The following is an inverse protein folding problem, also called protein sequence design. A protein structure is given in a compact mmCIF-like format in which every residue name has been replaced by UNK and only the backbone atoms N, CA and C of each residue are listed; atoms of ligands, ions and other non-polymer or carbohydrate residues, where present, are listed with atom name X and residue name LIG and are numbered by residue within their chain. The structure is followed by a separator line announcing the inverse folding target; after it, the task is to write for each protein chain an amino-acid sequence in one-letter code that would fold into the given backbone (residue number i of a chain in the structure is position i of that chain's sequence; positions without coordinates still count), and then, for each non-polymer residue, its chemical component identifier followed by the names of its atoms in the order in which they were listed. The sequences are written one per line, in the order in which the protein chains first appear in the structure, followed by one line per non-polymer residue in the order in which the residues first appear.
data_IF_828650100616
#
_entry.id   IF_828650100616
#
_cell.length_a   1.000
_cell.length_b   1.000
_cell.length_c   1.000
_cell.angle_alpha   90.00
_cell.angle_beta   90.00
_cell.angle_gamma   90.00
#
_symmetry.space_group_name_H-M   'P 1'
#
loop_
_entity.id
_entity.type
_entity.pdbx_description
1 polymer ?
#
# COMPACT_ATOMS: atom_id res chain seq x y z
N UNK A 1 10.78 7.66 -11.58
CA UNK A 1 11.56 8.33 -9.95
C UNK A 1 12.24 7.08 -9.90
N UNK A 2 13.47 8.05 -10.01
CA UNK A 2 14.72 6.71 -9.80
C UNK A 2 14.75 6.80 -8.38
N UNK A 3 14.87 5.19 -8.18
CA UNK A 3 15.14 5.36 -6.59
C UNK A 3 16.74 5.60 -6.17
N UNK A 4 16.90 6.67 -5.38
CA UNK A 4 18.06 7.38 -5.01
C UNK A 4 18.66 5.52 -4.28
N UNK A 5 20.17 5.76 -4.60
CA UNK A 5 20.85 4.94 -3.92
C UNK A 5 20.56 5.11 -1.98
N UNK A 6 20.43 6.36 -1.21
CA UNK A 6 19.78 6.46 -0.62
C UNK A 6 19.03 7.59 -0.30
N UNK A 7 17.48 7.71 -0.03
CA UNK A 7 16.66 8.97 0.04
C UNK A 7 17.30 9.96 1.03
N UNK A 8 16.38 10.74 0.83
CA UNK A 8 16.55 11.79 1.71
C UNK A 8 16.06 11.36 3.44
N UNK A 9 16.59 11.40 4.59
CA UNK A 9 16.14 10.53 6.15
C UNK A 9 16.10 9.20 6.09
N UNK A 10 16.78 8.21 5.16
CA UNK A 10 17.09 6.80 5.00
C UNK A 10 16.88 6.33 6.69
N UNK A 11 16.36 5.57 6.95
CA UNK A 11 16.31 4.78 8.24
C UNK A 11 16.79 3.59 8.28
N UNK A 12 17.75 2.74 8.50
CA UNK A 12 18.04 1.80 8.50
C UNK A 12 17.20 0.99 8.25
N UNK A 13 17.85 -0.50 7.08
CA UNK A 13 16.81 -1.02 7.44
C UNK A 13 17.12 -2.68 8.40
N UNK A 14 18.00 -2.78 9.09
CA UNK A 14 17.86 -3.38 10.31
C UNK A 14 18.10 -2.78 11.52
N UNK A 15 16.87 -2.99 11.94
CA UNK A 15 16.83 -2.39 13.39
C UNK A 15 16.51 -3.75 14.28
N UNK A 16 17.26 -3.18 15.46
CA UNK A 16 17.46 -4.66 16.54
C UNK A 16 16.15 -5.01 16.94
N UNK A 17 14.94 -5.92 17.05
CA UNK A 17 14.20 -6.09 17.67
C UNK A 17 14.11 -5.97 19.46
N UNK A 18 12.89 -5.57 19.00
CA UNK A 18 12.45 -5.08 20.83
C UNK A 18 12.10 -6.72 21.58
N UNK A 19 12.70 -7.18 22.12
CA UNK A 19 12.81 -8.49 22.49
C UNK A 19 11.26 -8.66 23.32
N UNK A 20 10.45 -9.48 23.15
CA UNK A 20 9.73 -10.01 23.72
C UNK A 20 9.60 -10.83 25.27
N UNK A 21 9.39 -10.20 26.01
CA UNK A 21 10.33 -10.83 27.37
C UNK A 21 9.27 -12.82 27.26
N UNK A 22 9.76 -13.80 28.04
CA UNK A 22 9.50 -15.02 28.17
C UNK A 22 7.78 -15.14 28.74
N UNK A 23 7.20 -16.18 28.89
CA UNK A 23 5.80 -16.67 28.81
C UNK A 23 5.75 -16.83 30.37
N UNK A 24 7.06 -16.48 31.39
CA UNK A 24 7.16 -16.93 33.03
C UNK A 24 7.17 -15.62 33.26
N UNK A 25 6.68 -14.39 32.11
CA UNK A 25 7.38 -12.66 32.40
C UNK A 25 5.99 -11.95 32.71
N UNK A 26 6.03 -10.97 33.80
CA UNK A 26 4.66 -10.48 33.98
C UNK A 26 4.54 -9.55 33.11
N UNK A 27 5.61 -9.16 31.81
CA UNK A 27 5.66 -8.57 30.98
C UNK A 27 5.65 -9.15 29.78
N UNK A 28 4.93 -10.68 29.56
CA UNK A 28 5.02 -11.23 28.29
C UNK A 28 3.91 -10.64 27.66
N UNK A 29 4.22 -10.41 26.24
CA UNK A 29 3.12 -9.97 25.07
C UNK A 29 3.51 -8.21 25.10
N UNK A 30 3.82 -7.79 25.95
CA UNK A 30 4.22 -6.74 25.90
C UNK A 30 5.68 -6.04 25.03
N UNK A 31 5.91 -5.17 24.49
CA UNK A 31 7.27 -4.90 23.68
C UNK A 31 7.85 -3.56 24.42
N UNK A 32 8.97 -4.46 25.30
CA UNK A 32 9.58 -3.61 25.79
C UNK A 32 9.96 -2.54 25.68
N UNK A 33 9.90 -1.42 24.52
CA UNK A 33 10.34 -0.91 23.69
C UNK A 33 12.04 -0.54 24.42
N UNK A 34 12.94 -1.28 24.41
CA UNK A 34 14.35 -1.02 25.31
C UNK A 34 15.32 -0.87 24.23
N UNK A 35 14.92 -1.09 22.81
CA UNK A 35 15.68 -0.87 21.68
C UNK A 35 15.14 0.62 21.00
N UNK A 36 15.81 1.61 21.10
CA UNK A 36 15.28 2.63 20.67
C UNK A 36 14.79 2.42 19.04
N UNK A 37 13.77 2.93 18.51
CA UNK A 37 13.02 3.02 17.39
C UNK A 37 14.03 3.60 16.41
N UNK A 38 14.38 3.06 15.32
CA UNK A 38 15.15 2.41 14.10
C UNK A 38 15.67 4.16 13.82
N UNK A 39 16.84 4.49 14.33
CA UNK A 39 17.36 6.24 14.22
C UNK A 39 17.85 6.24 13.09
N UNK A 40 17.54 7.45 12.04
CA UNK A 40 18.90 7.78 11.15
C UNK A 40 19.96 7.19 11.55
N UNK A 41 20.45 6.17 11.15
CA UNK A 41 21.72 5.56 11.12
C UNK A 41 22.91 6.54 9.66
N UNK A 42 23.63 6.59 10.15
CA UNK A 42 25.13 7.42 8.91
C UNK A 42 25.43 5.87 8.61
N UNK A 43 25.88 5.97 7.25
CA UNK A 43 26.12 4.51 6.66
C UNK A 43 27.50 4.48 7.14
N UNK A 44 28.37 5.45 7.24
CA UNK A 44 29.95 5.51 7.64
C UNK A 44 29.92 6.45 8.82
N UNK A 45 30.61 6.38 9.60
CA UNK A 45 30.50 7.00 11.38
C UNK A 45 31.61 8.30 10.86
N UNK A 46 32.14 8.68 9.26
CA UNK A 46 32.30 10.20 8.90
C UNK A 46 31.47 11.07 7.71
N UNK A 47 29.91 10.05 7.94
CA UNK A 47 29.34 10.92 7.19
C UNK A 47 28.58 11.83 7.73
N UNK A 48 28.61 13.24 7.33
CA UNK A 48 27.74 14.59 8.27
C UNK A 48 26.27 13.86 8.28
N UNK A 49 25.66 14.87 9.07
CA UNK A 49 23.79 15.23 9.41
C UNK A 49 23.51 15.22 8.03
N UNK A 50 23.90 16.39 7.52
CA UNK A 50 23.26 17.44 6.22
C UNK A 50 23.95 16.46 5.13
N UNK A 51 24.61 15.40 4.71
CA UNK A 51 24.81 14.70 3.86
C UNK A 51 24.07 13.62 3.51
N UNK A 52 23.63 13.29 5.00
CA UNK A 52 22.78 12.31 5.39
C UNK A 52 20.78 12.56 4.73
N UNK A 53 21.02 13.73 5.29
CA UNK A 53 19.67 14.51 5.47
C UNK A 53 19.48 14.94 3.76
N UNK A 54 20.09 15.31 3.08
CA UNK A 54 20.09 15.41 1.64
C UNK A 54 20.39 13.85 0.79
N UNK A 55 20.93 13.09 1.68
CA UNK A 55 20.57 11.44 0.63
C UNK A 55 21.74 11.45 -0.07
N UNK A 56 21.87 10.26 -0.97
CA UNK A 56 22.92 10.18 -2.07
C UNK A 56 21.44 10.43 -3.30
N UNK A 57 21.96 11.01 -4.18
CA UNK A 57 21.34 11.55 -5.45
C UNK A 57 21.33 10.68 -6.25
N UNK A 58 22.44 9.83 -6.59
CA UNK A 58 23.17 8.57 -7.12
C UNK A 58 21.52 7.66 -7.69
N UNK A 59 21.17 7.52 -8.54
CA UNK A 59 19.76 6.99 -9.16
C UNK A 59 20.40 5.51 -8.72
N UNK A 60 19.85 4.02 -8.30
CA UNK A 60 19.87 3.11 -8.36
C UNK A 60 19.54 2.49 -9.81
N UNK A 61 20.80 2.27 -10.62
CA UNK A 61 20.37 1.56 -11.79
C UNK A 61 19.09 0.66 -12.08
N UNK A 62 19.04 -0.24 -11.08
CA UNK A 62 18.02 -1.08 -11.28
C UNK A 62 16.81 -0.44 -11.24
N UNK A 63 16.70 1.08 -10.92
CA UNK A 63 15.22 1.56 -10.53
C UNK A 63 14.51 2.22 -11.61
N UNK A 64 16.16 2.12 -12.17
CA UNK A 64 15.42 2.87 -13.46
C UNK A 64 14.37 1.99 -14.78
N UNK A 65 13.16 2.90 -15.33
CA UNK A 65 12.37 2.65 -16.35
C UNK A 65 11.62 1.81 -14.90
N UNK A 66 11.50 1.36 -13.79
CA UNK A 66 10.40 0.64 -12.92
C UNK A 66 9.23 1.48 -12.51
N UNK A 67 8.48 0.90 -12.54
CA UNK A 67 6.84 1.41 -11.71
C UNK A 67 7.70 2.39 -10.20
N UNK A 68 6.49 3.48 -10.33
CA UNK A 68 7.30 4.19 -9.02
C UNK A 68 5.90 4.32 -8.22
N UNK A 69 5.96 5.02 -6.69
CA UNK A 69 4.84 5.33 -5.64
C UNK A 69 5.26 6.44 -5.36
N UNK A 70 3.97 7.16 -5.08
CA UNK A 70 4.25 8.67 -4.35
C UNK A 70 3.47 8.13 -2.55
N UNK A 71 3.34 8.44 -1.26
CA UNK A 71 2.95 8.16 -0.45
C UNK A 71 2.72 9.57 0.11
N UNK A 72 1.68 10.40 0.13
CA UNK A 72 1.10 11.80 1.04
C UNK A 72 0.45 11.35 1.92
N UNK A 73 0.35 12.08 2.88
CA UNK A 73 0.08 11.57 4.38
C UNK A 73 -1.50 12.63 4.45
N UNK A 74 -2.88 12.02 4.21
CA UNK A 74 -3.68 12.73 4.18
C UNK A 74 -4.22 13.07 5.56
N UNK A 75 -4.04 12.15 6.60
CA UNK A 75 -4.43 12.52 8.06
C UNK A 75 -3.14 11.85 9.10
N UNK A 76 -3.48 11.65 10.27
CA UNK A 76 -2.37 11.40 11.49
C UNK A 76 -2.82 9.39 10.82
N UNK A 77 -3.94 8.98 10.39
CA UNK A 77 -3.94 7.52 9.97
C UNK A 77 -3.72 6.98 8.42
N UNK A 78 -4.41 8.29 7.75
CA UNK A 78 -4.63 8.10 6.49
C UNK A 78 -3.51 8.49 5.56
N UNK A 79 -3.15 7.78 4.32
CA UNK A 79 -2.17 7.99 3.47
C UNK A 79 -3.18 8.17 2.25
N UNK A 80 -2.58 8.66 0.76
CA UNK A 80 -2.77 8.45 -0.15
C UNK A 80 -1.33 7.84 -0.87
N UNK A 81 -1.31 6.47 -1.50
CA UNK A 81 -0.69 6.21 -2.41
C UNK A 81 -0.84 6.36 -3.93
N UNK A 82 -0.03 7.10 -4.39
CA UNK A 82 -0.36 6.82 -5.90
C UNK A 82 0.87 6.16 -6.91
N UNK A 83 0.66 5.43 -7.53
CA UNK A 83 1.12 4.45 -8.02
C UNK A 83 1.23 4.63 -9.58
N UNK A 84 2.62 4.93 -11.02
CA UNK A 84 2.13 5.33 -11.38
C UNK A 84 3.33 3.70 -12.67
N UNK A 85 3.19 3.38 -14.02
CA UNK A 85 3.68 2.61 -14.96
C UNK A 85 5.46 2.74 -14.96
N UNK A 86 6.06 4.43 -14.83
CA UNK A 86 7.18 4.38 -14.84
C UNK A 86 7.57 6.11 -15.59
N UNK A 87 6.49 6.22 -16.83
CA UNK A 87 6.82 6.90 -17.76
C UNK A 87 7.06 8.69 -17.12
N UNK A 88 6.20 9.44 -16.18
CA UNK A 88 6.67 10.37 -16.01
C UNK A 88 7.82 10.46 -14.65
N UNK A 89 8.21 9.69 -14.07
CA UNK A 89 9.09 9.50 -13.20
C UNK A 89 8.52 9.85 -11.87
N UNK A 90 7.25 9.73 -11.80
CA UNK A 90 6.58 10.11 -10.30
C UNK A 90 6.62 11.75 -10.93
N UNK A 91 6.75 12.36 -11.50
CA UNK A 91 6.19 13.74 -11.99
C UNK A 91 4.74 14.32 -11.97
N UNK A 92 4.20 14.96 -10.89
CA UNK A 92 2.54 14.94 -11.30
C UNK A 92 2.61 15.91 -12.49
N UNK A 93 3.25 16.93 -12.51
CA UNK A 93 3.23 17.92 -13.72
C UNK A 93 4.41 18.26 -13.99
N UNK A 94 4.06 19.62 -15.46
CA UNK A 94 5.06 20.30 -15.91
C UNK A 94 5.94 21.16 -14.44
N UNK A 95 5.19 21.56 -14.12
CA UNK A 95 5.94 22.70 -13.11
C UNK A 95 6.31 22.02 -12.12
N UNK A 96 6.36 20.74 -11.87
CA UNK A 96 6.90 20.01 -10.22
C UNK A 96 8.19 19.24 -11.08
N UNK A 97 8.30 19.17 -12.51
CA UNK A 97 9.09 18.70 -13.03
C UNK A 97 10.08 20.18 -13.38
N UNK A 98 9.77 21.34 -13.84
CA UNK A 98 10.32 22.64 -13.55
C UNK A 98 11.23 22.75 -12.38
N UNK A 99 10.60 22.60 -11.09
CA UNK A 99 11.42 22.94 -9.85
C UNK A 99 12.37 22.24 -9.30
N UNK A 100 12.74 20.89 -9.82
CA UNK A 100 12.99 19.92 -9.68
C UNK A 100 14.42 19.63 -10.87
N UNK A 101 14.49 20.98 -11.81
CA UNK A 101 15.39 20.69 -12.93
C UNK A 101 15.45 19.67 -13.74
N UNK A 102 14.36 19.25 -14.05
CA UNK A 102 14.08 17.39 -14.37
C UNK A 102 14.06 17.66 -16.27
N UNK A 103 14.14 18.87 -16.44
CA UNK A 103 13.30 18.88 -17.91
C UNK A 103 14.03 18.57 -19.19
N UNK A 104 14.99 18.25 -18.54
CA UNK A 104 16.50 17.36 -19.68
C UNK A 104 15.77 15.85 -19.68
N UNK A 105 15.26 15.20 -18.79
CA UNK A 105 14.82 13.88 -18.84
C UNK A 105 13.31 13.95 -20.17
N UNK A 106 12.67 14.76 -20.18
CA UNK A 106 11.48 14.34 -20.87
C UNK A 106 11.41 15.66 -22.42
N UNK A 107 12.53 16.41 -22.57
CA UNK A 107 12.66 17.31 -23.76
C UNK A 107 11.77 18.74 -23.14
N UNK A 108 10.46 18.60 -23.51
CA UNK A 108 9.51 19.57 -23.06
C UNK A 108 8.45 19.16 -22.72
N UNK A 109 7.46 20.31 -22.15
CA UNK A 109 6.33 20.40 -21.65
C UNK A 109 4.97 19.50 -22.25
N UNK A 110 5.28 19.74 -24.29
CA UNK A 110 4.51 18.41 -24.81
C UNK A 110 5.04 17.38 -24.66
N UNK A 111 5.82 16.75 -24.61
CA UNK A 111 6.41 15.35 -24.45
C UNK A 111 6.41 14.87 -23.48
N UNK A 112 6.56 15.86 -22.28
CA UNK A 112 6.24 15.07 -20.95
C UNK A 112 4.82 15.03 -20.91
N UNK A 113 3.86 15.83 -20.97
CA UNK A 113 1.87 15.89 -21.31
C UNK A 113 1.67 14.46 -21.86
N UNK A 114 2.09 14.24 -23.08
CA UNK A 114 2.09 12.85 -23.87
C UNK A 114 2.53 11.61 -22.97
N UNK A 115 3.35 11.75 -22.39
CA UNK A 115 3.91 10.26 -21.01
C UNK A 115 2.88 10.33 -20.20
N UNK A 116 2.47 11.90 -19.79
CA UNK A 116 1.45 11.61 -18.70
C UNK A 116 -0.20 11.05 -18.91
N UNK A 117 -0.11 11.55 -19.93
CA UNK A 117 -1.82 11.05 -20.38
C UNK A 117 -1.32 9.77 -20.79
N UNK A 118 -0.34 8.82 -21.16
CA UNK A 118 -0.69 7.60 -21.95
C UNK A 118 0.30 6.32 -20.41
N UNK A 119 0.20 7.11 -19.43
CA UNK A 119 0.88 6.47 -18.35
C UNK A 119 -0.66 6.24 -17.48
N UNK A 120 -0.34 4.82 -17.41
CA UNK A 120 -1.54 4.05 -15.96
C UNK A 120 -1.46 4.62 -14.94
N UNK A 121 -2.01 5.17 -14.26
CA UNK A 121 -1.82 5.68 -12.81
C UNK A 121 -2.90 5.29 -11.84
N UNK A 122 -2.63 4.48 -10.75
CA UNK A 122 -3.45 4.34 -9.67
C UNK A 122 -3.56 4.99 -8.50
N UNK A 123 -4.34 4.70 -7.89
CA UNK A 123 -4.74 5.78 -6.60
C UNK A 123 -5.43 5.00 -5.52
N UNK A 124 -4.64 5.33 -4.09
CA UNK A 124 -4.97 3.92 -3.09
C UNK A 124 -5.08 5.14 -1.98
N UNK A 125 -6.17 5.04 -0.77
CA UNK A 125 -5.67 5.52 -0.06
C UNK A 125 -6.33 4.76 1.09
N UNK A 126 -5.51 4.80 1.86
CA UNK A 126 -5.24 3.31 2.82
C UNK A 126 -5.26 4.20 4.31
N UNK A 127 -5.64 3.27 5.21
CA UNK A 127 -5.78 3.69 6.82
C UNK A 127 -4.86 2.72 7.71
N UNK A 128 -3.86 3.50 8.80
CA UNK A 128 -3.08 2.66 9.06
C UNK A 128 -3.17 2.48 10.17
N UNK A 129 -3.24 1.43 11.36
CA UNK A 129 -3.90 1.58 13.13
C UNK A 129 -2.65 0.86 12.92
N UNK A 130 -2.21 1.39 14.56
CA UNK A 130 -1.39 1.34 15.56
C UNK A 130 -1.89 -0.72 16.01
N UNK A 131 -3.01 -0.80 16.02
CA UNK A 131 -3.53 -1.96 16.54
C UNK A 131 -2.73 -3.45 15.69
N UNK A 132 -1.79 -3.80 16.84
CA UNK A 132 -0.85 -5.22 16.54
C UNK A 132 -1.52 -6.50 16.57
N UNK A 133 -2.85 -6.83 17.17
CA UNK A 133 -2.99 -8.19 17.22
C UNK A 133 -4.86 -7.97 16.97
N UNK A 134 -5.38 -7.31 15.99
CA UNK A 134 -6.85 -7.69 15.84
C UNK A 134 -6.45 -8.71 15.13
N UNK A 135 -7.25 -9.82 15.06
CA UNK A 135 -7.30 -10.84 14.31
C UNK A 135 -8.22 -10.68 12.94
N UNK A 136 -8.68 -9.51 12.98
CA UNK A 136 -9.44 -9.16 11.47
C UNK A 136 -8.21 -8.69 10.53
N UNK A 137 -7.36 -9.59 9.98
CA UNK A 137 -6.96 -9.33 8.87
C UNK A 137 -8.17 -9.00 7.22
N UNK A 138 -8.89 -7.71 7.08
CA UNK A 138 -9.41 -7.18 5.95
C UNK A 138 -8.57 -7.63 5.17
N UNK A 139 -8.53 -8.49 4.06
CA UNK A 139 -8.11 -8.38 2.35
C UNK A 139 -8.10 -9.47 2.16
N UNK A 140 -8.54 -10.64 2.24
CA UNK A 140 -8.38 -11.79 1.51
C UNK A 140 -9.15 -11.96 0.23
N UNK A 141 -10.39 -11.70 0.30
CA UNK A 141 -11.28 -11.75 -0.75
C UNK A 141 -11.47 -10.56 -1.68
N UNK A 142 -10.26 -10.32 -2.34
CA UNK A 142 -10.78 -9.84 -3.98
C UNK A 142 -10.51 -10.37 -4.73
N UNK A 143 -10.99 -11.83 -4.29
CA UNK A 143 -10.90 -13.22 -5.90
C UNK A 143 -12.52 -12.45 -6.67
N UNK A 144 -11.94 -12.35 -7.57
CA UNK A 144 -12.93 -12.49 -8.77
C UNK A 144 -13.64 -13.19 -8.53
N UNK A 145 -15.32 -12.84 -8.80
CA UNK A 145 -16.12 -13.63 -9.24
C UNK A 145 -15.73 -15.06 -10.43
N UNK A 146 -15.59 -16.00 -9.48
CA UNK A 146 -15.51 -17.75 -10.13
C UNK A 146 -15.61 -18.66 -9.33
N UNK A 147 -16.27 -18.87 -8.18
CA UNK A 147 -17.03 -20.07 -8.22
C UNK A 147 -18.43 -19.90 -7.96
N UNK A 148 -19.18 -19.47 -8.85
CA UNK A 148 -20.76 -19.78 -9.11
C UNK A 148 -20.73 -21.67 -8.87
N UNK A 149 -20.68 -21.94 -7.63
CA UNK A 149 -21.05 -23.16 -7.14
C UNK A 149 -22.77 -23.66 -7.53
N UNK A 150 -22.58 -23.44 -8.90
CA UNK A 150 -23.53 -24.19 -9.52
C UNK A 150 -23.47 -26.08 -8.72
N UNK A 151 -23.69 -25.93 -7.63
CA UNK A 151 -24.17 -27.46 -7.69
C UNK A 151 -25.34 -27.93 -8.39
N UNK A 152 -25.60 -28.49 -9.54
CA UNK A 152 -26.42 -28.57 -10.41
C UNK A 152 -27.81 -29.58 -9.48
N UNK A 153 -28.06 -28.89 -8.64
CA UNK A 153 -29.64 -29.47 -7.43
C UNK A 153 -30.17 -28.96 -6.90
N UNK A 154 -30.31 -27.63 -7.14
CA UNK A 154 -31.15 -26.53 -6.64
C UNK A 154 -32.07 -26.15 -7.93
N UNK A 155 -32.32 -27.35 -9.34
CA UNK A 155 -33.48 -26.96 -10.08
C UNK A 155 -34.38 -27.61 -9.73
N UNK A 156 -35.12 -27.76 -8.78
CA UNK A 156 -36.65 -28.35 -8.22
C UNK A 156 -37.35 -26.71 -7.08
N UNK A 157 -37.28 -25.57 -7.75
CA UNK A 157 -37.66 -24.84 -6.53
C UNK A 157 -39.06 -24.67 -8.16
N UNK A 158 -39.84 -24.85 -8.46
CA UNK A 158 -41.09 -24.51 -8.95
C UNK A 158 -41.84 -23.12 -8.42
N UNK A 159 -41.20 -22.02 -9.71
CA UNK A 159 -42.40 -20.79 -9.52
C UNK A 159 -42.15 -20.40 -10.73
N UNK A 160 -43.30 -21.05 -11.93
CA UNK A 160 -43.97 -20.51 -12.72
C UNK A 160 -44.84 -18.76 -12.11
N UNK A 161 -43.94 -17.56 -12.91
CA UNK A 161 -44.53 -16.61 -13.11
C UNK A 161 -43.09 -15.53 -13.57
N UNK A 162 -43.68 -14.98 -14.83
CA UNK A 162 -42.57 -14.10 -15.82
C UNK A 162 -42.17 -13.10 -14.49
N UNK A 163 -40.85 -12.59 -15.10
CA UNK A 163 -40.24 -11.45 -14.83
C UNK A 163 -38.91 -11.58 -15.32
N UNK A 164 -38.25 -10.48 -16.03
CA UNK A 164 -37.35 -10.34 -17.04
C UNK A 164 -35.70 -11.23 -15.66
N UNK A 165 -34.92 -11.47 -16.40
CA UNK A 165 -33.19 -11.00 -15.53
C UNK A 165 -32.81 -9.54 -15.80
N UNK A 166 -32.79 -8.95 -14.37
CA UNK A 166 -32.34 -7.79 -14.12
C UNK A 166 -30.73 -8.18 -14.77
N UNK A 167 -30.51 -7.12 -15.79
CA UNK A 167 -29.39 -7.04 -16.21
C UNK A 167 -28.49 -7.32 -14.99
N UNK A 168 -27.31 -7.85 -15.35
CA UNK A 168 -26.05 -8.20 -14.25
C UNK A 168 -25.57 -7.01 -13.64
N UNK A 169 -25.97 -6.44 -12.61
CA UNK A 169 -25.38 -5.41 -11.44
C UNK A 169 -24.12 -5.99 -11.51
N UNK A 170 -23.49 -5.03 -12.62
CA UNK A 170 -21.98 -4.34 -12.54
C UNK A 170 -22.28 -4.01 -11.29
N UNK A 171 -21.35 -4.83 -9.97
CA UNK A 171 -21.36 -4.18 -8.84
C UNK A 171 -19.58 -3.38 -9.05
N UNK A 172 -20.23 -2.17 -9.24
CA UNK A 172 -19.07 -1.48 -8.76
C UNK A 172 -18.59 -1.40 -7.92
N UNK A 173 -17.36 -2.42 -6.82
CA UNK A 173 -16.79 -2.22 -6.14
C UNK A 173 -16.41 -0.93 -5.41
N UNK A 174 -16.60 0.05 -6.11
CA UNK A 174 -16.27 1.56 -5.53
C UNK A 174 -16.84 1.91 -4.15
N UNK A 175 -17.69 1.37 -4.22
CA UNK A 175 -18.67 1.80 -2.93
C UNK A 175 -19.02 1.22 -2.30
N UNK A 176 -18.62 -0.59 -2.16
CA UNK A 176 -18.84 -1.36 -1.07
C UNK A 176 -17.75 -0.98 0.26
N UNK A 177 -18.51 -0.65 1.23
CA UNK A 177 -17.97 -0.95 2.70
C UNK A 177 -17.03 -2.26 2.34
N UNK A 178 -16.35 -2.19 3.13
CA UNK A 178 -15.73 -3.80 3.15
C UNK A 178 -16.98 -4.24 4.15
N UNK A 179 -16.99 -5.69 3.54
CA UNK A 179 -17.67 -6.38 4.70
C UNK A 179 -16.88 -6.92 5.28
N UNK A 180 -17.36 -7.28 6.74
CA UNK A 180 -16.32 -7.39 7.37
C UNK A 180 -16.55 -8.87 7.85
N UNK A 181 -15.25 -9.42 7.41
CA UNK A 181 -14.56 -11.08 7.58
C UNK A 181 -14.84 -11.59 9.24
N UNK A 182 -15.81 -11.80 9.32
CA UNK A 182 -16.20 -12.54 10.64
C UNK A 182 -17.28 -13.85 10.57
N UNK A 183 -16.58 -14.48 9.49
CA UNK A 183 -17.33 -16.25 9.40
C UNK A 183 -16.67 -17.15 8.54
N UNK A 184 -15.20 -17.17 8.99
CA UNK A 184 -14.46 -18.98 8.32
C UNK A 184 -15.09 -20.02 9.17
N UNK A 185 -16.30 -20.35 9.41
CA UNK A 185 -17.24 -21.44 9.78
C UNK A 185 -16.96 -22.68 9.17
N UNK A 186 -16.36 -22.99 8.38
CA UNK A 186 -15.89 -24.34 7.57
C UNK A 186 -14.74 -24.98 7.74
N UNK A 187 -14.74 -26.60 8.31
CA UNK A 187 -13.24 -26.83 9.59
C UNK A 187 -12.42 -27.19 8.62
N UNK A 188 -11.28 -26.93 9.82
CA UNK A 188 -10.26 -27.74 9.30
C UNK A 188 -9.12 -26.90 8.36
N UNK A 189 -9.46 -25.63 8.02
CA UNK A 189 -8.30 -24.73 7.61
C UNK A 189 -8.06 -23.63 8.46
N UNK A 190 -7.01 -23.77 9.34
CA UNK A 190 -5.80 -22.66 9.51
C UNK A 190 -5.25 -22.07 8.48
N UNK A 191 -6.05 -21.06 8.13
CA UNK A 191 -5.64 -20.30 7.26
C UNK A 191 -5.35 -18.47 7.51
N UNK A 192 -4.74 -18.58 8.42
CA UNK A 192 -3.77 -17.35 8.75
C UNK A 192 -2.77 -17.60 10.56
N UNK A 193 -1.55 -17.64 9.96
CA UNK A 193 -0.83 -18.03 11.44
C UNK A 193 -0.97 -16.84 12.07
N UNK A 194 -1.91 -16.33 13.30
CA UNK A 194 -2.46 -15.39 13.81
C UNK A 194 -0.62 -15.15 14.66
N UNK A 195 0.29 -15.69 14.30
CA UNK A 195 1.57 -15.77 15.35
C UNK A 195 2.13 -14.40 15.36
N UNK A 196 2.50 -13.98 16.09
CA UNK A 196 3.39 -12.95 16.69
C UNK A 196 2.44 -11.58 16.41
N UNK A 197 1.93 -10.99 16.89
CA UNK A 197 2.36 -8.98 17.50
C UNK A 197 2.97 -8.44 16.38
N UNK A 198 1.89 -7.72 15.15
CA UNK A 198 2.75 -7.38 14.44
C UNK A 198 3.21 -5.75 14.56
N UNK A 199 4.23 -5.49 15.15
CA UNK A 199 4.64 -4.45 16.34
C UNK A 199 4.94 -2.96 15.86
N UNK A 200 4.42 -2.88 14.42
CA UNK A 200 4.25 -1.53 13.81
C UNK A 200 2.99 -1.24 13.05
N UNK A 201 1.84 -2.16 13.20
CA UNK A 201 0.53 -1.90 13.17
C UNK A 201 -0.01 -2.22 11.47
N UNK A 202 -0.96 -2.49 11.29
CA UNK A 202 -1.60 -3.11 10.45
C UNK A 202 -2.75 -2.04 9.37
N UNK A 203 -2.15 -2.24 8.20
CA UNK A 203 -3.36 -1.42 7.37
C UNK A 203 -4.44 -2.06 7.35
N UNK A 204 -5.42 -1.08 7.66
CA UNK A 204 -6.47 -1.86 7.90
C UNK A 204 -7.64 -1.76 6.59
N UNK A 205 -7.88 -0.25 6.14
CA UNK A 205 -7.83 -0.25 4.82
C UNK A 205 -7.71 0.13 3.77
N UNK A 206 -7.60 -0.28 2.40
CA UNK A 206 -7.64 0.54 0.94
C UNK A 206 -8.49 0.53 0.20
N UNK A 207 -8.74 1.95 0.16
CA UNK A 207 -9.65 2.13 -1.08
C UNK A 207 -9.05 2.79 -2.47
N UNK A 208 -9.04 2.10 -3.52
CA UNK A 208 -8.80 2.40 -4.93
C UNK A 208 -9.76 3.51 -5.40
N UNK A 209 -9.08 5.04 -5.57
CA UNK A 209 -9.82 6.17 -5.84
C UNK A 209 -9.39 5.96 -7.49
N UNK A 210 -11.21 6.96 -7.89
CA UNK A 210 -11.50 6.99 -9.79
C UNK A 210 -10.08 7.94 -9.95
N UNK A 211 -10.48 8.92 -9.44
CA UNK A 211 -9.79 10.29 -9.54
C UNK A 211 -8.57 10.53 -8.77
N UNK A 212 -7.82 11.75 -9.33
CA UNK A 212 -6.73 11.57 -8.74
C UNK A 212 -6.72 12.49 -7.30
N UNK A 213 -6.42 12.31 -6.48
CA UNK A 213 -6.81 13.30 -5.11
C UNK A 213 -6.42 14.64 -5.64
N UNK A 214 -6.70 15.92 -4.87
CA UNK A 214 -6.26 17.07 -5.02
C UNK A 214 -5.09 17.35 -4.50
N UNK A 215 -4.37 16.81 -4.02
CA UNK A 215 -3.24 17.77 -3.28
C UNK A 215 -1.72 16.01 -3.22
N UNK A 216 -1.83 16.03 -4.20
CA UNK A 216 -0.37 15.29 -4.62
C UNK A 216 0.22 15.47 -5.82
#
# INVERSE_FOLDING_TARGET
MQVRARPPFAVELTAAYNPIAGPASADFGLPLMTNPDPRPVKRTPSESWDSWRQGDPAPRPTSTGLSWFRCYRDSAAVFVITCGAGGTLGFADWTEVAAESAQGQFGDESAFNAILADERRLWYRIEWSAAVSAPDFHLTDNEFGGQYWDTPNDRYGWGWGGGGNPPAKVIDNYFMHPRNSSKASHGRSSRCQIHINNPVGSVRWVQRLETAPANW
#
